data_IF_749579068906
#
_entry.id   IF_749579068906
#
_cell.length_a   1.000
_cell.length_b   1.000
_cell.length_c   1.000
_cell.angle_alpha   90.00
_cell.angle_beta   90.00
_cell.angle_gamma   90.00
#
_symmetry.space_group_name_H-M   'P 1'
#
loop_
_entity.id
_entity.type
_entity.pdbx_description
1 polymer ?
#
# COMPACT_ATOMS: atom_id res chain seq x y z
N UNK A 1 -16.58 -28.10 55.26
CA UNK A 1 -15.97 -27.72 54.30
C UNK A 1 -14.36 -28.23 54.14
N UNK A 2 -13.98 -27.29 55.53
CA UNK A 2 -12.64 -27.45 56.35
C UNK A 2 -11.98 -28.70 56.74
N UNK A 3 -12.81 -28.77 58.05
CA UNK A 3 -12.98 -30.27 58.34
C UNK A 3 -13.29 -31.39 57.61
N UNK A 4 -13.84 -31.78 56.23
CA UNK A 4 -14.33 -32.66 55.79
C UNK A 4 -13.07 -32.55 54.77
N UNK A 5 -12.23 -32.02 54.32
CA UNK A 5 -10.92 -31.69 53.52
C UNK A 5 -9.84 -32.01 54.52
N UNK A 6 -9.48 -32.20 56.10
CA UNK A 6 -8.71 -32.41 56.88
C UNK A 6 -9.11 -33.95 57.54
N UNK A 7 -10.35 -34.42 57.28
CA UNK A 7 -10.30 -36.01 57.35
C UNK A 7 -9.91 -36.67 55.81
N UNK A 8 -10.76 -36.47 54.68
CA UNK A 8 -10.11 -37.11 53.37
C UNK A 8 -8.62 -36.50 53.23
N UNK A 9 -7.73 -36.01 54.26
CA UNK A 9 -6.24 -35.63 53.63
C UNK A 9 -5.54 -36.96 54.91
N UNK A 10 -6.44 -37.53 56.18
CA UNK A 10 -5.79 -38.05 56.90
C UNK A 10 -6.44 -40.00 56.28
N UNK A 11 -7.01 -39.79 55.65
CA UNK A 11 -7.80 -41.30 55.24
C UNK A 11 -7.31 -41.76 53.64
N UNK A 12 -7.30 -40.74 52.80
CA UNK A 12 -6.82 -40.70 51.99
C UNK A 12 -5.62 -40.11 50.96
N UNK A 13 -4.34 -39.85 52.03
CA UNK A 13 -3.65 -38.65 51.46
C UNK A 13 -3.43 -38.39 49.80
N UNK A 14 -3.34 -39.53 48.67
CA UNK A 14 -2.88 -39.77 47.45
C UNK A 14 -3.97 -39.23 46.74
N UNK A 15 -4.74 -39.43 46.92
CA UNK A 15 -6.48 -38.96 46.51
C UNK A 15 -6.55 -37.79 46.46
N UNK A 16 -6.32 -36.94 47.53
CA UNK A 16 -6.42 -35.51 48.37
C UNK A 16 -5.50 -34.79 47.33
N UNK A 17 -4.08 -34.96 47.50
CA UNK A 17 -2.64 -35.07 46.41
C UNK A 17 -3.12 -34.53 44.63
N UNK A 18 -3.56 -35.68 44.69
CA UNK A 18 -3.81 -35.73 42.89
C UNK A 18 -5.44 -34.82 42.96
N UNK A 19 -5.77 -34.39 43.35
CA UNK A 19 -7.28 -33.55 43.42
C UNK A 19 -7.02 -32.29 43.22
N UNK A 20 -5.83 -31.80 44.21
CA UNK A 20 -5.34 -30.71 44.29
C UNK A 20 -4.50 -30.30 42.67
N UNK A 21 -3.22 -31.72 42.53
CA UNK A 21 -2.71 -31.01 41.54
C UNK A 21 -3.30 -30.83 40.27
N UNK A 22 -4.75 -31.96 40.04
CA UNK A 22 -5.31 -31.65 38.57
C UNK A 22 -5.92 -30.71 38.73
N UNK A 23 -6.48 -29.98 39.69
CA UNK A 23 -7.07 -28.76 40.41
C UNK A 23 -6.66 -27.42 39.69
N UNK A 24 -5.15 -27.55 40.14
CA UNK A 24 -4.40 -26.83 39.64
C UNK A 24 -3.90 -26.49 38.11
N UNK A 25 -3.69 -27.61 37.37
CA UNK A 25 -3.16 -27.99 36.39
C UNK A 25 -4.91 -27.62 35.34
N UNK A 26 -5.11 -27.98 35.93
CA UNK A 26 -6.97 -27.42 35.25
C UNK A 26 -7.02 -25.70 34.98
N UNK A 27 -6.46 -24.72 36.02
CA UNK A 27 -6.97 -23.82 36.25
C UNK A 27 -5.65 -22.60 35.79
N UNK A 28 -4.22 -23.85 35.51
CA UNK A 28 -3.01 -22.86 34.52
C UNK A 28 -3.76 -23.46 33.01
N UNK A 29 -4.13 -24.20 32.98
CA UNK A 29 -4.62 -24.74 31.54
C UNK A 29 -5.75 -23.76 30.77
N UNK A 30 -6.83 -23.28 32.00
CA UNK A 30 -7.61 -21.95 31.46
C UNK A 30 -7.11 -20.88 31.46
N UNK A 31 -6.01 -20.50 31.90
CA UNK A 31 -5.21 -19.47 32.25
C UNK A 31 -4.42 -18.86 30.72
N UNK A 32 -3.90 -20.12 30.52
CA UNK A 32 -2.84 -20.72 29.38
C UNK A 32 -3.94 -20.56 28.00
N UNK A 33 -5.10 -20.95 27.75
CA UNK A 33 -6.24 -21.10 26.99
C UNK A 33 -6.49 -19.52 26.82
N UNK A 34 -6.57 -18.84 27.54
CA UNK A 34 -7.13 -17.43 27.93
C UNK A 34 -6.40 -16.43 27.22
N UNK A 35 -5.03 -16.60 27.76
CA UNK A 35 -3.94 -15.61 27.19
C UNK A 35 -3.62 -16.46 25.93
N UNK A 36 -3.98 -17.69 25.44
CA UNK A 36 -3.53 -17.61 23.78
C UNK A 36 -4.82 -17.16 22.94
N UNK A 37 -5.72 -17.17 23.58
CA UNK A 37 -7.04 -16.24 22.73
C UNK A 37 -6.72 -14.69 22.74
N UNK A 38 -5.83 -14.33 23.68
CA UNK A 38 -6.03 -12.49 23.94
C UNK A 38 -4.72 -12.44 22.94
N UNK A 39 -3.99 -13.13 23.02
CA UNK A 39 -2.70 -13.22 21.71
C UNK A 39 -3.42 -13.32 20.01
N UNK A 40 -3.91 -13.87 19.98
CA UNK A 40 -4.78 -14.74 18.69
C UNK A 40 -5.68 -13.49 18.31
N UNK A 41 -6.59 -12.68 19.19
CA UNK A 41 -7.48 -11.55 18.86
C UNK A 41 -6.00 -10.46 18.51
N UNK A 42 -5.20 -10.05 19.35
CA UNK A 42 -3.88 -9.04 19.32
C UNK A 42 -3.30 -9.07 17.94
N UNK A 43 -2.89 -10.37 17.43
CA UNK A 43 -1.98 -10.77 16.12
C UNK A 43 -2.67 -10.31 15.01
N UNK A 44 -4.33 -10.76 14.88
CA UNK A 44 -5.42 -10.23 13.88
C UNK A 44 -5.64 -8.91 14.00
N UNK A 45 -5.58 -8.02 14.66
CA UNK A 45 -6.06 -6.96 15.11
C UNK A 45 -4.42 -6.33 14.49
N UNK A 46 -3.38 -6.59 14.73
CA UNK A 46 -2.05 -5.79 13.96
C UNK A 46 -1.81 -6.51 12.66
N UNK A 47 -2.11 -7.69 12.05
CA UNK A 47 -2.42 -7.65 10.58
C UNK A 47 -2.81 -7.06 9.64
N UNK A 48 -4.53 -6.76 10.42
CA UNK A 48 -5.31 -6.30 9.49
C UNK A 48 -5.21 -4.74 9.85
N UNK A 49 -4.04 -3.77 10.93
CA UNK A 49 -3.78 -2.78 10.50
C UNK A 49 -2.56 -2.84 9.73
N UNK A 50 -1.36 -3.68 10.14
CA UNK A 50 -0.69 -3.92 9.06
C UNK A 50 -0.92 -3.46 7.56
N UNK A 51 -2.04 -4.45 7.17
CA UNK A 51 -2.32 -4.58 5.52
C UNK A 51 -3.14 -3.18 5.48
N UNK A 52 -3.44 -2.31 6.46
CA UNK A 52 -4.09 -1.13 6.52
C UNK A 52 -2.90 -0.01 6.04
N UNK A 53 -1.68 -0.17 6.51
CA UNK A 53 -1.13 0.56 6.79
C UNK A 53 -0.02 0.56 4.90
N UNK A 54 -0.05 -0.60 4.88
CA UNK A 54 0.75 -1.06 3.77
C UNK A 54 -0.41 -0.71 2.24
N UNK A 55 -1.66 -0.78 2.03
CA UNK A 55 -2.71 -0.30 1.29
C UNK A 55 -2.12 0.99 1.63
N UNK A 56 -2.03 2.07 1.90
CA UNK A 56 -1.74 3.23 2.75
C UNK A 56 -0.47 4.02 2.04
N UNK A 57 0.70 3.24 2.33
CA UNK A 57 1.85 3.48 1.87
C UNK A 57 1.88 2.98 -0.02
N UNK A 58 1.38 1.96 -0.46
CA UNK A 58 1.23 1.69 -1.95
C UNK A 58 0.44 3.17 -2.71
N UNK A 59 -0.78 3.43 -1.96
CA UNK A 59 -1.55 4.51 -2.83
C UNK A 59 -0.10 5.81 -2.68
N UNK A 60 0.16 5.89 -1.32
CA UNK A 60 1.04 6.94 -1.44
C UNK A 60 2.45 7.37 -2.78
N UNK A 61 2.91 5.46 -2.82
CA UNK A 61 3.98 5.77 -3.43
C UNK A 61 3.67 6.14 -5.45
N UNK A 62 2.15 5.34 -5.77
CA UNK A 62 1.93 5.78 -6.88
C UNK A 62 1.89 7.16 -7.24
N UNK A 63 1.04 7.74 -6.02
CA UNK A 63 1.06 9.42 -6.06
C UNK A 63 1.80 10.07 -6.17
N UNK A 64 3.00 9.82 -5.58
CA UNK A 64 4.74 10.20 -5.81
C UNK A 64 5.28 9.57 -6.94
N UNK A 65 4.59 8.85 -8.24
CA UNK A 65 5.55 8.46 -9.28
C UNK A 65 4.66 9.26 -10.08
N UNK A 66 3.27 9.31 -10.09
CA UNK A 66 2.92 10.10 -10.91
C UNK A 66 2.60 11.88 -10.95
N UNK A 67 3.17 12.31 -9.09
CA UNK A 67 4.05 13.50 -9.08
C UNK A 67 5.33 13.96 -9.85
N UNK A 68 6.13 12.56 -9.66
CA UNK A 68 7.34 12.61 -10.43
C UNK A 68 7.09 12.88 -11.89
N UNK A 69 6.41 12.12 -12.67
CA UNK A 69 6.01 11.82 -14.18
C UNK A 69 5.92 13.41 -14.10
N UNK A 70 4.50 14.29 -13.22
CA UNK A 70 4.11 15.40 -13.46
C UNK A 70 5.58 16.73 -14.04
N UNK A 71 6.41 16.72 -12.41
CA UNK A 71 7.55 17.00 -12.41
C UNK A 71 8.19 16.57 -14.46
N UNK A 72 8.59 15.87 -15.06
CA UNK A 72 9.30 15.39 -15.62
C UNK A 72 8.53 16.26 -16.80
N UNK A 73 7.07 16.35 -16.98
CA UNK A 73 6.52 17.04 -17.73
C UNK A 73 6.54 18.41 -17.81
N UNK A 74 6.72 18.70 -16.57
CA UNK A 74 6.76 20.09 -16.64
C UNK A 74 8.07 21.02 -17.41
N UNK A 75 9.56 20.03 -16.86
CA UNK A 75 10.85 20.47 -17.20
C UNK A 75 10.62 20.51 -18.75
N UNK A 76 9.93 19.13 -19.48
CA UNK A 76 10.10 18.82 -21.07
C UNK A 76 9.56 20.07 -21.67
N UNK A 77 8.29 21.07 -20.79
CA UNK A 77 7.86 22.06 -21.31
C UNK A 77 8.97 22.96 -21.30
N UNK A 78 9.37 23.24 -20.46
CA UNK A 78 9.89 24.29 -20.13
C UNK A 78 11.35 24.41 -21.07
N UNK A 79 11.93 23.01 -21.09
CA UNK A 79 13.31 23.00 -22.13
C UNK A 79 12.60 23.21 -23.78
N UNK A 80 11.33 22.97 -24.12
CA UNK A 80 10.74 23.13 -25.79
C UNK A 80 10.70 24.92 -25.13
N UNK A 81 10.21 25.28 -24.63
CA UNK A 81 9.75 27.24 -24.49
C UNK A 81 11.57 27.77 -24.50
N UNK A 82 12.28 26.90 -23.59
CA UNK A 82 13.64 27.89 -23.66
C UNK A 82 14.27 27.75 -25.10
N UNK A 83 13.84 26.26 -25.60
CA UNK A 83 14.56 25.96 -26.81
C UNK A 83 13.51 27.31 -28.12
N UNK A 84 12.27 27.45 -27.93
CA UNK A 84 11.71 28.26 -28.76
C UNK A 84 12.10 29.77 -27.97
N UNK A 85 12.47 29.90 -27.34
CA UNK A 85 13.36 31.22 -26.88
C UNK A 85 14.43 31.56 -27.67
N UNK A 86 15.16 30.65 -27.38
CA UNK A 86 16.52 30.56 -27.94
C UNK A 86 16.69 30.90 -29.95
N UNK A 87 15.83 30.00 -30.44
CA UNK A 87 15.49 29.76 -31.78
C UNK A 87 15.13 30.95 -32.30
N UNK A 88 14.77 31.91 -32.11
CA UNK A 88 13.81 33.27 -32.48
C UNK A 88 12.56 32.78 -32.62
N UNK A 89 10.89 33.43 -31.98
CA UNK A 89 10.07 33.55 -32.18
C UNK A 89 9.77 32.87 -33.89
N UNK A 90 9.37 31.43 -33.88
CA UNK A 90 8.71 31.10 -35.05
C UNK A 90 7.49 31.69 -35.34
N UNK A 91 6.94 32.89 -36.38
CA UNK A 91 6.03 33.39 -36.20
C UNK A 91 4.72 33.05 -35.69
N UNK A 92 4.39 33.61 -34.19
CA UNK A 92 3.28 32.56 -33.42
C UNK A 92 2.21 32.76 -34.58
N UNK A 93 1.13 31.61 -35.07
CA UNK A 93 0.14 31.53 -35.43
C UNK A 93 -0.55 31.13 -34.20
N UNK A 94 -1.27 31.48 -33.99
CA UNK A 94 -2.36 31.32 -32.51
C UNK A 94 -3.08 29.48 -32.68
N UNK A 95 -2.54 29.01 -33.72
CA UNK A 95 -3.16 27.18 -33.88
C UNK A 95 -1.68 26.65 -34.24
N UNK A 96 -0.84 27.08 -33.61
CA UNK A 96 0.79 26.04 -33.42
C UNK A 96 0.83 26.10 -32.15
N UNK A 97 0.66 25.34 -31.44
CA UNK A 97 0.99 24.67 -30.21
C UNK A 97 2.09 23.97 -30.75
N UNK A 98 3.16 23.86 -30.38
CA UNK A 98 4.48 22.83 -30.64
C UNK A 98 4.33 21.47 -30.95
N UNK A 99 4.38 20.69 -31.60
CA UNK A 99 3.78 19.42 -32.02
C UNK A 99 4.57 18.65 -30.48
N UNK A 100 6.17 19.19 -29.94
CA UNK A 100 6.14 18.55 -28.56
C UNK A 100 5.19 18.87 -27.41
N UNK A 101 4.68 20.10 -27.38
CA UNK A 101 3.27 20.58 -26.59
C UNK A 101 2.32 19.28 -26.16
N UNK A 102 1.96 19.29 -27.64
CA UNK A 102 0.84 18.61 -28.03
C UNK A 102 1.04 16.55 -27.83
N UNK A 103 1.95 16.58 -27.86
CA UNK A 103 2.78 14.96 -27.54
C UNK A 103 2.89 15.03 -25.92
N UNK A 104 3.46 15.50 -25.15
CA UNK A 104 3.73 15.78 -23.62
C UNK A 104 2.24 16.41 -22.77
N UNK A 105 1.11 16.59 -23.69
CA UNK A 105 -0.25 16.69 -23.53
C UNK A 105 -0.90 15.14 -23.21
N UNK A 106 -0.62 14.62 -24.69
CA UNK A 106 -1.24 13.27 -24.97
C UNK A 106 -0.40 12.49 -23.68
N UNK A 107 0.82 12.75 -23.64
CA UNK A 107 1.17 11.35 -22.35
C UNK A 107 0.71 11.57 -21.07
N UNK A 108 0.12 13.20 -20.56
CA UNK A 108 -0.54 13.63 -19.31
C UNK A 108 -1.44 13.04 -19.55
N UNK A 109 -2.30 13.18 -20.29
CA UNK A 109 -4.18 12.46 -20.40
C UNK A 109 -3.68 10.38 -20.24
N UNK A 110 -2.82 9.78 -20.74
CA UNK A 110 -2.78 8.75 -20.73
C UNK A 110 -2.34 8.50 -19.45
N UNK A 111 -1.07 9.24 -18.81
CA UNK A 111 -0.91 8.74 -17.41
C UNK A 111 -2.07 9.31 -16.30
N UNK A 112 -2.96 10.15 -16.80
CA UNK A 112 -4.10 10.41 -15.87
C UNK A 112 -5.46 9.29 -16.15
N UNK A 113 -5.43 8.71 -17.04
CA UNK A 113 -6.51 7.80 -17.46
C UNK A 113 -5.77 6.47 -16.60
N UNK A 114 -4.21 5.82 -16.27
CA UNK A 114 -3.66 4.99 -15.85
C UNK A 114 -3.95 5.05 -14.44
N UNK A 115 -3.74 6.26 -13.85
CA UNK A 115 -4.16 6.95 -12.27
C UNK A 115 -5.81 6.88 -11.94
N UNK A 116 -6.66 6.77 -12.89
CA UNK A 116 -8.15 6.39 -12.95
C UNK A 116 -8.39 5.13 -12.99
N UNK A 117 -7.22 4.83 -13.56
CA UNK A 117 -7.76 3.38 -13.48
C UNK A 117 -7.24 2.31 -12.08
N UNK A 118 -6.26 2.84 -11.71
CA UNK A 118 -5.47 2.65 -10.84
C UNK A 118 -6.56 3.19 -9.43
N UNK A 119 -7.01 4.04 -9.04
CA UNK A 119 -8.14 4.38 -8.16
C UNK A 119 -9.12 3.36 -8.39
N UNK A 120 -9.66 3.67 -9.93
CA UNK A 120 -11.03 2.08 -9.70
C UNK A 120 -10.91 1.00 -8.90
N UNK A 121 -9.72 0.12 -9.08
CA UNK A 121 -9.23 -1.16 -8.70
C UNK A 121 -9.31 -1.21 -7.66
N UNK A 122 -9.27 -0.17 -6.54
CA UNK A 122 -9.27 0.09 -4.83
C UNK A 122 -10.34 -1.00 -4.48
N UNK A 123 -10.00 -2.01 -3.87
CA UNK A 123 -10.62 -2.77 -2.69
C UNK A 123 -11.10 -2.45 -1.74
N UNK A 124 -12.51 -2.68 -1.20
CA UNK A 124 -13.28 -1.83 -0.37
C UNK A 124 -12.62 -1.43 1.03
N UNK A 125 -13.13 -0.33 1.80
CA UNK A 125 -12.47 -0.04 2.78
C UNK A 125 -12.13 -0.84 4.13
N UNK A 126 -13.13 -2.00 3.50
CA UNK A 126 -12.86 -3.06 4.92
C UNK A 126 -12.99 -4.26 4.64
N UNK A 127 -12.50 -4.98 3.21
CA UNK A 127 -12.06 -5.37 2.97
C UNK A 127 -10.43 -6.14 3.03
N UNK A 128 -10.47 -7.50 4.13
CA UNK A 128 -9.29 -7.84 4.49
C UNK A 128 -9.18 -9.18 3.61
N UNK A 129 -9.22 -9.06 2.26
CA UNK A 129 -9.10 -10.21 1.45
C UNK A 129 -7.58 -10.07 0.58
N UNK A 130 -6.73 -10.72 1.14
CA UNK A 130 -5.28 -10.55 0.71
C UNK A 130 -5.09 -11.15 -0.87
N UNK A 131 -5.90 -11.51 -1.05
CA UNK A 131 -6.17 -12.10 -2.93
C UNK A 131 -6.47 -10.49 -3.58
N UNK A 132 -7.14 -9.73 -3.02
CA UNK A 132 -7.95 -8.63 -3.70
C UNK A 132 -6.77 -7.22 -3.65
N UNK A 133 -5.87 -7.62 -2.34
CA UNK A 133 -4.95 -6.67 -1.85
C UNK A 133 -3.69 -6.83 -2.64
N UNK A 134 -3.72 -8.37 -2.69
CA UNK A 134 -2.43 -8.81 -3.55
C UNK A 134 -2.15 -8.37 -5.17
N UNK A 135 -3.52 -8.39 -5.69
CA UNK A 135 -4.10 -7.87 -7.44
C UNK A 135 -3.80 -6.15 -6.97
N UNK A 136 -4.06 -5.49 -5.90
CA UNK A 136 -4.13 -4.15 -6.08
C UNK A 136 -2.84 -3.74 -6.20
N UNK A 137 -1.73 -4.27 -4.87
CA UNK A 137 -0.34 -4.13 -5.03
C UNK A 137 0.41 -4.07 -6.21
N UNK A 138 -0.06 -5.58 -7.11
CA UNK A 138 0.61 -5.95 -8.65
C UNK A 138 -0.24 -4.62 -9.49
N UNK A 139 -0.69 -4.40 -8.98
CA UNK A 139 -1.78 -3.26 -9.90
C UNK A 139 -0.75 -1.79 -9.85
N UNK A 140 -0.61 -1.29 -8.80
CA UNK A 140 0.02 0.13 -8.21
C UNK A 140 1.62 -0.28 -8.73
N UNK A 141 2.19 -1.24 -8.60
CA UNK A 141 3.93 -1.48 -9.39
C UNK A 141 3.52 -1.42 -10.95
N UNK A 142 2.92 -1.84 -11.44
CA UNK A 142 2.61 -1.55 -12.80
C UNK A 142 2.40 -0.51 -13.03
N UNK A 143 1.54 0.50 -12.79
CA UNK A 143 0.85 1.91 -12.76
C UNK A 143 1.57 2.45 -12.41
N UNK A 144 3.07 2.25 -11.68
CA UNK A 144 4.17 3.01 -11.45
C UNK A 144 5.49 3.25 -12.45
N UNK A 145 5.38 1.37 -12.95
CA UNK A 145 6.34 1.42 -13.86
C UNK A 145 5.53 2.08 -15.61
N UNK A 146 4.57 2.02 -15.78
CA UNK A 146 3.85 2.67 -17.15
C UNK A 146 3.79 4.22 -16.54
N UNK A 147 4.23 5.02 -15.68
CA UNK A 147 4.84 6.45 -15.64
C UNK A 147 6.02 6.65 -15.61
N UNK A 148 6.94 5.78 -15.22
CA UNK A 148 8.34 5.58 -15.49
C UNK A 148 8.68 5.10 -16.98
N UNK A 149 7.54 4.66 -17.35
CA UNK A 149 7.55 4.47 -19.16
C UNK A 149 6.99 5.63 -20.67
N UNK A 150 6.03 6.43 -19.80
CA UNK A 150 5.76 7.96 -20.13
C UNK A 150 6.57 8.59 -20.23
N UNK A 151 7.32 8.60 -18.92
CA UNK A 151 8.32 9.56 -18.36
C UNK A 151 9.71 9.65 -19.75
N UNK A 152 10.08 8.40 -19.93
CA UNK A 152 10.83 8.05 -21.06
C UNK A 152 10.63 8.58 -22.53
N UNK A 153 9.26 8.76 -22.70
CA UNK A 153 8.86 8.91 -24.44
C UNK A 153 8.50 10.88 -24.13
N UNK A 154 9.08 11.21 -22.79
CA UNK A 154 8.78 12.65 -23.10
C UNK A 154 10.04 13.45 -24.28
N UNK A 155 9.34 14.46 -25.21
CA UNK A 155 10.09 14.83 -26.18
C UNK A 155 10.92 15.84 -25.82
N UNK A 156 11.85 15.17 -25.90
CA UNK A 156 13.31 16.19 -26.14
C UNK A 156 13.26 17.57 -27.48
N UNK A 157 13.86 19.43 -27.15
CA UNK A 157 13.56 19.56 -28.65
C UNK A 157 14.95 19.32 -29.17
N UNK A 158 14.28 18.93 -30.59
CA UNK A 158 15.56 18.76 -31.74
C UNK A 158 16.51 19.70 -32.08
N UNK A 159 17.34 19.83 -31.50
CA UNK A 159 18.73 20.71 -31.90
C UNK A 159 18.66 20.78 -33.72
N UNK A 160 18.03 21.81 -34.12
CA UNK A 160 18.05 21.83 -35.86
C UNK A 160 19.70 21.95 -36.20
N UNK A 161 20.60 21.52 -35.98
CA UNK A 161 22.19 21.94 -36.43
C UNK A 161 22.44 20.01 -36.44
N UNK A 162 22.35 19.38 -37.69
CA UNK A 162 22.89 18.59 -38.09
C UNK A 162 22.87 18.68 -39.68
#
# INVERSE_FOLDING_TARGET
MIEYAQYLLLTNPLEFYTAIVATLGVAFWMLDRRSMKAALKATKGAEINALRLERQKTEASVEQSFATFQLRCQASRDAWRDHEWRNGPTLRSPLHSSEGQKEIQQLELAARAYLEQFKASAPDPGSCDIEKLAAYFSEANRTSLEFARLASQLPEPKNRFH
#
